data_IF_926907110417
#
_entry.id   IF_926907110417
#
_cell.length_a   1.000
_cell.length_b   1.000
_cell.length_c   1.000
_cell.angle_alpha   90.00
_cell.angle_beta   90.00
_cell.angle_gamma   90.00
#
_symmetry.space_group_name_H-M   'P 1'
#
loop_
_entity.id
_entity.type
_entity.pdbx_description
1 polymer ?
#
# COMPACT_ATOMS: atom_id res chain seq x y z
N UNK A 1 -9.97 13.20 -5.41
CA UNK A 1 -10.46 12.42 -4.05
C UNK A 1 -9.49 11.03 -4.57
N UNK A 2 -8.68 10.84 -3.26
CA UNK A 2 -7.54 10.34 -3.23
C UNK A 2 -8.23 8.36 -3.33
N UNK A 3 -9.41 8.34 -2.18
CA UNK A 3 -9.72 6.83 -2.57
C UNK A 3 -10.75 6.93 -3.31
N UNK A 4 -11.52 7.71 -4.19
CA UNK A 4 -11.69 7.39 -5.71
C UNK A 4 -10.73 6.79 -6.47
N UNK A 5 -9.88 7.61 -6.89
CA UNK A 5 -9.10 6.98 -8.10
C UNK A 5 -8.10 6.03 -7.64
N UNK A 6 -8.10 5.72 -6.16
CA UNK A 6 -7.25 4.95 -5.74
C UNK A 6 -7.78 3.68 -6.36
N UNK A 7 -9.55 3.33 -5.71
CA UNK A 7 -10.41 2.17 -6.40
C UNK A 7 -10.51 2.34 -8.22
N UNK A 8 -10.29 3.52 -8.72
CA UNK A 8 -10.54 2.85 -10.28
C UNK A 8 -8.97 2.54 -10.42
N UNK A 9 -7.98 3.03 -10.08
CA UNK A 9 -6.95 2.46 -10.25
C UNK A 9 -6.65 1.00 -10.40
N UNK A 10 -7.15 0.58 -9.46
CA UNK A 10 -7.34 -0.86 -8.64
C UNK A 10 -8.06 -1.60 -9.37
N UNK A 11 -9.32 -0.97 -10.07
CA UNK A 11 -10.33 -1.68 -10.85
C UNK A 11 -9.85 -2.76 -11.84
N UNK A 12 -8.69 -3.28 -11.93
CA UNK A 12 -7.89 -4.00 -13.06
C UNK A 12 -7.69 -5.23 -12.36
N UNK A 13 -7.50 -4.78 -11.17
CA UNK A 13 -7.00 -6.55 -10.45
C UNK A 13 -7.79 -6.50 -9.04
N UNK A 14 -7.13 -7.86 -8.48
CA UNK A 14 -8.05 -8.67 -7.65
C UNK A 14 -8.48 -8.30 -6.40
N UNK A 15 -9.70 -7.72 -5.22
CA UNK A 15 -9.21 -7.70 -4.14
C UNK A 15 -9.89 -9.25 -3.35
N UNK A 16 -9.06 -9.65 -2.86
CA UNK A 16 -9.18 -11.24 -2.18
C UNK A 16 -8.43 -11.34 -0.83
N UNK A 17 -9.43 -11.31 0.20
CA UNK A 17 -8.46 -10.74 1.67
C UNK A 17 -8.13 -12.54 1.84
N UNK A 18 -8.81 -13.56 1.47
CA UNK A 18 -7.97 -14.95 1.38
C UNK A 18 -6.57 -14.41 1.05
N UNK A 19 -6.14 -13.87 0.05
CA UNK A 19 -4.71 -13.80 -1.11
C UNK A 19 -4.14 -12.81 -0.15
N UNK A 20 -4.42 -11.46 0.26
CA UNK A 20 -3.57 -9.74 0.80
C UNK A 20 -4.91 -9.43 2.05
N UNK A 21 -4.39 -8.86 2.68
CA UNK A 21 -5.17 -8.06 3.66
C UNK A 21 -4.52 -7.77 4.87
N UNK A 22 -4.64 -6.12 5.05
CA UNK A 22 -4.16 -5.07 5.70
C UNK A 22 -5.07 -5.43 7.36
N UNK A 23 -4.56 -5.32 8.33
CA UNK A 23 -5.03 -4.87 9.19
C UNK A 23 -4.58 -4.10 10.41
N UNK A 24 -5.26 -2.78 10.53
CA UNK A 24 -4.50 -2.04 11.62
C UNK A 24 -4.25 -2.67 12.43
N UNK A 25 -3.12 -2.63 13.68
CA UNK A 25 -2.40 -3.50 14.76
C UNK A 25 -3.40 -2.33 16.03
N UNK A 26 -3.66 -1.28 15.91
CA UNK A 26 -4.35 -0.43 17.16
C UNK A 26 -5.37 -1.18 17.56
N UNK A 27 -6.09 -1.07 18.95
CA UNK A 27 -7.38 -2.01 19.40
C UNK A 27 -8.40 -0.33 18.64
N UNK A 28 -7.98 1.00 18.42
CA UNK A 28 -8.45 2.11 18.13
C UNK A 28 -9.32 1.49 16.70
N UNK A 29 -10.37 2.47 16.22
CA UNK A 29 -10.89 2.51 15.00
C UNK A 29 -9.93 3.33 14.35
N UNK A 30 -10.16 3.40 13.34
CA UNK A 30 -8.97 4.08 11.75
C UNK A 30 -9.34 5.20 12.49
N UNK A 31 -8.81 6.08 13.23
CA UNK A 31 -9.16 7.42 13.47
C UNK A 31 -7.53 7.70 14.48
N UNK A 32 -7.03 7.94 14.29
CA UNK A 32 -5.66 8.23 14.93
C UNK A 32 -5.41 9.87 15.29
N UNK A 33 -4.82 10.06 16.42
CA UNK A 33 -4.29 11.49 17.08
C UNK A 33 -2.79 12.13 16.75
N UNK A 34 -2.97 13.20 16.97
CA UNK A 34 -1.17 13.54 16.72
C UNK A 34 -0.71 12.88 17.95
N UNK A 35 0.12 12.73 17.63
CA UNK A 35 1.14 11.75 18.77
C UNK A 35 1.30 10.20 18.80
N UNK A 36 0.10 10.19 18.70
CA UNK A 36 -0.46 8.07 18.58
C UNK A 36 1.13 7.32 17.66
N UNK A 37 0.92 6.41 17.41
CA UNK A 37 1.57 5.10 17.58
C UNK A 37 0.66 4.69 16.56
N UNK A 38 0.94 4.29 15.33
CA UNK A 38 0.17 3.17 14.64
C UNK A 38 0.74 1.95 13.82
N UNK A 39 0.51 0.98 14.01
CA UNK A 39 1.35 -0.37 12.87
C UNK A 39 0.46 -1.43 12.10
N UNK A 40 0.64 -1.75 11.66
CA UNK A 40 -0.27 -2.24 10.73
C UNK A 40 0.23 -3.81 10.83
N UNK A 41 -0.31 -4.88 10.01
CA UNK A 41 0.00 -6.37 10.23
C UNK A 41 -0.58 -6.34 8.18
N UNK A 42 0.27 -7.35 7.68
CA UNK A 42 0.10 -7.88 6.41
C UNK A 42 0.00 -9.57 6.35
N UNK A 43 -1.07 -9.86 6.04
CA UNK A 43 -1.55 -11.65 5.75
C UNK A 43 -1.59 -11.51 4.64
N UNK A 44 -0.78 -12.58 3.92
CA UNK A 44 -0.63 -13.14 2.39
C UNK A 44 -0.51 -14.51 2.56
N UNK A 45 -1.39 -15.20 1.12
CA UNK A 45 -1.38 -16.31 1.03
C UNK A 45 -1.01 -16.41 -0.71
N UNK A 46 0.32 -16.63 -0.81
CA UNK A 46 1.26 -16.70 -2.33
C UNK A 46 1.64 -17.73 -3.03
N UNK A 47 2.13 -18.07 -4.32
CA UNK A 47 2.70 -18.82 -5.01
C UNK A 47 4.11 -18.50 -4.60
N UNK A 48 4.45 -17.21 -4.35
CA UNK A 48 5.44 -16.29 -4.43
C UNK A 48 5.78 -15.09 -5.47
N UNK A 49 6.36 -14.13 -5.36
CA UNK A 49 5.94 -13.13 -6.03
C UNK A 49 6.41 -11.61 -5.36
N UNK A 50 5.97 -10.46 -5.65
CA UNK A 50 7.05 -9.28 -5.13
C UNK A 50 5.10 -8.28 -4.45
N UNK A 51 5.52 -7.53 -3.40
CA UNK A 51 5.19 -6.94 -2.54
C UNK A 51 5.30 -5.76 -2.38
N UNK A 52 4.52 -4.82 -2.75
CA UNK A 52 4.48 -3.48 -2.71
C UNK A 52 3.55 -2.54 -1.36
N UNK A 53 4.27 -1.73 -0.62
CA UNK A 53 3.18 -1.29 0.52
C UNK A 53 3.48 0.28 0.25
N UNK A 54 2.37 1.03 0.09
CA UNK A 54 2.63 2.56 -0.08
C UNK A 54 1.50 3.16 0.89
N UNK A 55 1.78 4.69 1.29
CA UNK A 55 1.18 5.14 2.21
C UNK A 55 1.04 6.71 1.39
N UNK A 56 -0.23 7.12 1.18
CA UNK A 56 -0.76 8.11 0.89
C UNK A 56 -1.18 9.23 1.63
N UNK A 57 -0.37 10.02 2.06
CA UNK A 57 -0.68 10.97 3.12
C UNK A 57 -2.06 11.81 2.67
N UNK A 58 -2.44 12.85 3.52
CA UNK A 58 -3.64 13.72 3.48
C UNK A 58 -3.29 14.81 2.35
N UNK A 59 -1.62 14.93 2.30
CA UNK A 59 -1.01 16.00 1.26
C UNK A 59 -1.03 16.02 0.24
N UNK A 60 -1.32 14.47 -0.42
CA UNK A 60 -1.01 14.15 -1.64
C UNK A 60 0.15 13.48 -1.69
N UNK A 61 0.85 13.60 -0.92
CA UNK A 61 2.43 12.89 -1.01
C UNK A 61 2.20 11.45 -0.56
N UNK A 62 2.79 9.97 -1.89
CA UNK A 62 2.95 9.19 -1.23
C UNK A 62 4.14 8.54 -0.67
N UNK A 63 4.15 7.73 0.01
CA UNK A 63 5.52 7.71 1.06
C UNK A 63 5.52 5.75 0.64
N UNK A 64 6.74 5.68 -0.01
CA UNK A 64 6.90 3.95 0.03
C UNK A 64 7.31 3.54 1.46
N UNK A 65 6.59 2.43 1.64
CA UNK A 65 6.93 1.82 2.90
C UNK A 65 7.81 0.38 2.75
N UNK A 66 7.12 -0.45 1.46
CA UNK A 66 8.10 -1.55 0.85
C UNK A 66 7.46 -1.25 -0.42
N UNK A 67 8.74 -1.85 -1.24
CA UNK A 67 8.60 -1.88 -3.29
C UNK A 67 9.20 -3.03 -3.12
N UNK A 68 9.19 -3.50 -4.23
CA UNK A 68 9.92 -5.37 -4.79
C UNK A 68 10.14 -6.13 -3.86
N UNK A 69 9.59 -6.01 -2.64
CA UNK A 69 9.48 -7.00 -1.54
C UNK A 69 9.76 -8.39 -2.60
N UNK A 70 10.55 -9.56 -2.13
CA UNK A 70 9.64 -10.44 -2.75
C UNK A 70 9.28 -11.16 -1.85
N UNK A 71 8.33 -12.15 -1.78
CA UNK A 71 8.02 -13.44 -1.23
C UNK A 71 7.96 -14.77 -1.67
N UNK A 72 8.23 -15.48 -0.94
CA UNK A 72 8.18 -16.86 -1.22
C UNK A 72 6.70 -17.41 -0.89
N UNK A 73 6.49 -18.48 -1.44
CA UNK A 73 5.43 -19.32 -1.34
C UNK A 73 4.84 -19.41 -0.23
N UNK A 74 3.65 -19.38 -0.27
CA UNK A 74 3.20 -19.82 1.28
C UNK A 74 2.45 -18.98 1.44
N UNK A 75 1.52 -19.16 2.97
CA UNK A 75 1.26 -18.39 4.19
C UNK A 75 2.12 -17.74 4.90
N UNK A 76 1.83 -16.02 5.18
CA UNK A 76 2.94 -15.23 6.16
C UNK A 76 2.09 -14.46 6.57
N UNK A 77 2.81 -13.57 7.60
CA UNK A 77 2.48 -12.28 8.20
C UNK A 77 3.54 -11.26 7.98
N UNK A 78 3.52 -10.33 7.96
CA UNK A 78 4.47 -8.81 8.18
C UNK A 78 3.78 -7.98 8.93
N UNK A 79 4.75 -7.41 9.46
CA UNK A 79 4.40 -6.82 10.59
C UNK A 79 5.03 -5.17 10.03
N UNK A 80 4.37 -4.09 10.05
CA UNK A 80 5.32 -3.03 9.96
C UNK A 80 4.52 -1.71 11.38
N UNK A 81 5.29 -0.48 11.58
CA UNK A 81 7.07 -0.80 10.75
C UNK A 81 7.58 -1.56 11.20
N UNK A 82 9.01 -1.87 10.52
CA UNK A 82 9.89 -3.22 11.48
C UNK A 82 10.32 -2.68 12.31
N UNK A 83 10.76 -3.52 12.73
CA UNK A 83 11.40 -3.70 14.45
C UNK A 83 12.15 -2.38 14.48
N UNK A 84 12.18 -1.76 16.12
CA UNK A 84 12.76 -0.96 15.89
C UNK A 84 12.41 0.57 15.68
N UNK A 85 11.72 0.19 14.55
CA UNK A 85 11.33 1.61 14.49
C UNK A 85 9.95 2.02 14.87
N UNK A 86 9.06 3.24 14.16
CA UNK A 86 7.70 3.76 14.72
C UNK A 86 6.91 4.23 13.75
N UNK A 87 6.08 4.06 13.59
CA UNK A 87 5.08 5.41 12.83
C UNK A 87 3.95 6.28 13.68
N UNK A 88 4.65 7.40 13.70
CA UNK A 88 3.98 8.19 14.29
C UNK A 88 3.08 9.20 13.61
N UNK A 89 1.91 9.52 14.09
CA UNK A 89 0.94 10.56 13.57
C UNK A 89 0.71 12.02 13.80
N UNK A 90 1.42 13.24 12.73
CA UNK A 90 1.45 14.05 12.55
C UNK A 90 1.48 14.72 11.74
N UNK A 91 1.56 15.79 11.25
CA UNK A 91 0.86 16.84 10.21
C UNK A 91 1.54 15.94 8.84
N UNK A 92 0.96 16.18 7.68
CA UNK A 92 -0.84 16.48 7.98
C UNK A 92 -1.68 15.73 8.46
N UNK A 93 -2.58 15.92 8.53
CA UNK A 93 -3.48 15.59 9.27
C UNK A 93 -4.68 15.91 8.37
N UNK A 94 -5.69 14.64 8.17
CA UNK A 94 -7.18 14.35 7.36
C UNK A 94 -6.78 12.99 7.39
N UNK A 95 -7.14 12.60 5.77
CA UNK A 95 -8.04 11.46 5.21
C UNK A 95 -6.62 10.61 4.61
N UNK A 96 -5.91 9.92 4.88
CA UNK A 96 -4.60 8.75 4.44
C UNK A 96 -5.08 7.52 4.17
N UNK A 97 -4.14 6.96 2.97
CA UNK A 97 -4.66 5.67 2.67
C UNK A 97 -3.38 4.87 2.60
N UNK A 98 -3.67 3.25 3.57
CA UNK A 98 -2.73 2.86 3.36
C UNK A 98 -3.18 1.58 2.22
N UNK A 99 -2.56 1.32 1.39
CA UNK A 99 -1.94 0.75 0.00
C UNK A 99 -1.06 -0.75 -0.13
N UNK A 100 -2.31 -1.87 -0.18
CA UNK A 100 -0.89 -2.98 -0.70
C UNK A 100 -0.93 -3.32 -1.92
N UNK A 101 -0.14 -4.22 -2.36
CA UNK A 101 -0.09 -4.44 -3.40
C UNK A 101 0.68 -6.41 -3.35
N UNK A 102 0.48 -6.98 -4.25
CA UNK A 102 0.53 -8.11 -4.66
C UNK A 102 0.86 -8.46 -5.92
N UNK A 103 1.89 -8.96 -6.62
CA UNK A 103 1.73 -9.14 -7.94
C UNK A 103 3.16 -10.73 -8.07
N UNK A 104 2.62 -11.45 -8.35
CA UNK A 104 3.38 -12.64 -9.11
C UNK A 104 4.75 -12.39 -9.74
N UNK A 105 4.27 -11.71 -11.50
CA UNK A 105 5.53 -11.05 -11.77
C UNK A 105 5.85 -9.51 -11.62
N UNK A 106 6.94 -9.44 -10.97
CA UNK A 106 7.42 -7.85 -10.45
C UNK A 106 7.22 -6.78 -11.91
N UNK A 107 6.33 -6.09 -11.01
CA UNK A 107 5.42 -4.60 -11.68
C UNK A 107 6.76 -3.65 -11.91
N UNK A 108 6.90 -3.08 -13.20
CA UNK A 108 7.67 -1.91 -13.59
C UNK A 108 7.00 -0.87 -13.27
N UNK A 109 7.36 -0.44 -11.92
CA UNK A 109 6.94 0.92 -11.44
C UNK A 109 8.25 1.60 -11.53
N UNK A 110 7.79 2.66 -12.36
CA UNK A 110 9.12 3.59 -12.59
C UNK A 110 9.21 4.42 -11.35
N UNK A 111 10.66 4.42 -10.51
CA UNK A 111 11.40 5.26 -9.89
C UNK A 111 10.64 6.65 -10.12
N UNK A 112 9.41 6.94 -9.27
CA UNK A 112 9.79 8.59 -9.32
C UNK A 112 10.81 9.44 -9.06
N UNK A 113 11.40 10.05 -9.46
CA UNK A 113 12.83 10.65 -9.13
C UNK A 113 12.18 11.44 -7.91
N UNK A 114 12.38 10.63 -6.93
CA UNK A 114 12.61 11.51 -5.65
C UNK A 114 13.91 10.87 -5.04
N UNK A 115 14.72 11.96 -5.02
CA UNK A 115 15.78 11.69 -3.78
C UNK A 115 15.43 11.17 -2.40
N UNK A 116 14.37 11.27 -2.12
CA UNK A 116 13.52 10.89 -0.69
C UNK A 116 12.41 9.62 -1.32
N UNK A 117 11.65 8.68 -0.37
CA UNK A 117 10.91 7.67 -0.94
C UNK A 117 9.39 8.52 -0.90
N UNK A 118 9.45 9.43 -1.60
CA UNK A 118 7.99 10.12 -1.79
C UNK A 118 8.41 10.37 -2.99
N UNK A 119 6.77 10.25 -3.29
CA UNK A 119 6.40 10.85 -4.47
C UNK A 119 4.72 11.73 -4.64
N UNK A 120 4.23 12.31 -5.56
CA UNK A 120 3.10 12.99 -5.10
C UNK A 120 2.14 12.01 -5.62
N UNK A 121 0.80 12.21 -5.06
CA UNK A 121 -0.19 10.98 -5.01
C UNK A 121 -0.63 10.89 -6.63
N UNK A 122 -0.47 11.96 -7.65
CA UNK A 122 -0.55 11.92 -8.60
C UNK A 122 -0.06 11.50 -9.91
N UNK A 123 1.12 11.58 -9.39
CA UNK A 123 2.26 10.77 -9.82
C UNK A 123 2.75 8.99 -9.83
N UNK A 124 2.04 8.77 -8.31
CA UNK A 124 1.95 7.93 -8.02
C UNK A 124 1.13 6.92 -8.95
N UNK A 125 -0.13 7.32 -8.82
CA UNK A 125 -1.29 6.57 -9.68
C UNK A 125 -1.28 6.60 -10.62
N UNK A 126 -0.47 6.93 -11.83
CA UNK A 126 -0.48 7.25 -12.99
C UNK A 126 0.63 6.38 -13.59
N UNK A 127 1.67 6.29 -12.54
CA UNK A 127 2.94 5.20 -12.82
C UNK A 127 2.45 3.67 -12.09
N UNK A 128 1.52 3.51 -11.05
CA UNK A 128 1.05 2.38 -11.13
C UNK A 128 -0.10 1.73 -11.95
N UNK A 129 -1.02 2.67 -12.60
CA UNK A 129 -1.82 2.85 -13.99
C UNK A 129 -1.09 1.85 -14.52
N UNK A 130 -0.29 2.71 -15.15
CA UNK A 130 0.83 2.43 -16.47
C UNK A 130 1.43 1.12 -16.44
N UNK A 131 1.64 0.93 -15.39
CA UNK A 131 2.60 -0.76 -14.63
C UNK A 131 1.37 -1.63 -14.96
N UNK A 132 0.53 -1.48 -14.21
CA UNK A 132 -0.55 -2.54 -13.98
C UNK A 132 -1.34 -2.85 -15.58
N UNK A 133 -1.41 -1.72 -16.72
CA UNK A 133 -1.54 -2.13 -18.07
C UNK A 133 -0.57 -2.68 -18.98
N UNK A 134 0.59 -2.54 -18.61
CA UNK A 134 1.71 -3.08 -19.15
C UNK A 134 1.88 -5.00 -18.86
N UNK A 135 0.89 -5.19 -17.77
CA UNK A 135 0.68 -6.80 -17.56
C UNK A 135 -0.42 -7.37 -18.90
N UNK A 136 -0.01 -8.40 -19.33
CA UNK A 136 -1.51 -9.21 -19.80
C UNK A 136 -2.25 -9.16 -18.68
N UNK A 137 -3.46 -9.54 -19.55
CA UNK A 137 -4.59 -9.94 -19.08
C UNK A 137 -4.72 -10.91 -17.65
N UNK A 138 -3.90 -12.28 -18.38
CA UNK A 138 -3.64 -13.28 -17.40
C UNK A 138 -2.68 -12.85 -15.92
N UNK A 139 -1.40 -12.19 -16.55
CA UNK A 139 -0.45 -11.84 -15.31
C UNK A 139 -1.29 -10.72 -14.31
N UNK A 140 -2.51 -9.97 -15.06
CA UNK A 140 -3.15 -9.70 -14.45
C UNK A 140 -4.15 -10.06 -13.05
N UNK A 141 -4.34 -11.27 -13.62
CA UNK A 141 -4.95 -12.32 -12.34
C UNK A 141 -4.52 -12.39 -11.38
N UNK A 142 -3.25 -12.50 -11.23
CA UNK A 142 -2.27 -12.44 -10.33
C UNK A 142 -1.91 -11.85 -9.48
N UNK A 143 -2.86 -10.46 -9.75
CA UNK A 143 -2.12 -9.27 -8.80
C UNK A 143 -3.46 -9.11 -8.03
N UNK A 144 -2.65 -9.07 -6.47
CA UNK A 144 -4.08 -8.45 -5.74
C UNK A 144 -3.79 -7.50 -4.85
N UNK A 145 -4.35 -6.25 -4.46
CA UNK A 145 -4.67 -5.69 -3.57
C UNK A 145 -5.51 -5.74 -2.31
N UNK A 146 -4.75 -4.81 -1.64
CA UNK A 146 -5.97 -4.32 0.08
C UNK A 146 -5.58 -2.83 0.04
N UNK A 147 -6.65 -2.10 0.59
CA UNK A 147 -6.78 -0.72 1.13
C UNK A 147 -7.51 -0.32 2.19
N UNK A 148 -6.74 0.34 3.35
CA UNK A 148 -7.53 0.84 4.42
C UNK A 148 -7.62 1.95 4.24
N UNK A 149 -8.29 2.79 5.14
CA UNK A 149 -8.28 3.99 4.92
C UNK A 149 -8.50 4.64 6.77
N UNK A 150 -7.54 5.36 6.60
CA UNK A 150 -7.24 5.90 8.07
C UNK A 150 -7.28 7.54 8.10
N UNK A 151 -7.82 8.16 9.28
CA UNK A 151 -8.03 9.42 9.46
C UNK A 151 -7.25 10.18 10.59
N UNK A 152 -6.72 10.75 10.23
CA UNK A 152 -5.60 11.02 11.39
C UNK A 152 -5.96 13.10 11.89
N UNK A 153 -6.19 13.42 12.81
CA UNK A 153 -6.25 14.44 13.65
C UNK A 153 -5.35 14.98 14.67
N UNK A 154 -5.14 16.32 14.40
CA UNK A 154 -4.42 16.94 15.95
C UNK A 154 -5.21 16.81 16.94
#
# INVERSE_FOLDING_TARGET
MANVEIKETLSFVRKDPDKLSLTLSSNVSSQLRKGDNFAFSLDYASEGGYLYVDYLQADGVAVKLDRHRKLDGGLGNLNYPARGKQYKVQEPYGREILVSLFSKKQLSIPELKSIEKVSYERDYLSALRSALLSLTNEEREDVYFDVIEIVTQE
#
